data_IF_675414197840
#
_entry.id   IF_675414197840
#
_cell.length_a   1.000
_cell.length_b   1.000
_cell.length_c   1.000
_cell.angle_alpha   90.00
_cell.angle_beta   90.00
_cell.angle_gamma   90.00
#
_symmetry.space_group_name_H-M   'P 1'
#
loop_
_entity.id
_entity.type
_entity.pdbx_description
1 polymer ?
#
# COMPACT_ATOMS: atom_id res chain seq x y z
N UNK A 1 83.24 -39.61 36.73
CA UNK A 1 82.22 -39.79 36.97
C UNK A 1 81.18 -39.07 37.01
N UNK A 2 80.34 -38.58 36.39
CA UNK A 2 79.45 -37.04 36.28
C UNK A 2 78.08 -37.38 36.14
N UNK A 3 77.35 -38.03 37.13
CA UNK A 3 75.76 -38.30 36.80
C UNK A 3 74.65 -36.83 35.85
N UNK A 4 74.33 -36.98 35.27
CA UNK A 4 73.63 -35.88 34.26
C UNK A 4 71.79 -36.22 34.51
N UNK A 5 71.37 -35.18 35.53
CA UNK A 5 70.07 -35.54 35.78
C UNK A 5 69.05 -34.87 34.66
N UNK A 6 68.29 -35.75 34.10
CA UNK A 6 66.93 -35.38 33.04
C UNK A 6 65.68 -34.74 33.48
N UNK A 7 66.11 -33.53 33.01
CA UNK A 7 64.56 -32.11 33.66
C UNK A 7 63.94 -33.14 32.75
N UNK A 8 62.80 -33.62 33.13
CA UNK A 8 61.30 -33.83 32.44
C UNK A 8 60.33 -32.35 32.29
N UNK A 9 60.45 -32.22 31.45
CA UNK A 9 59.34 -30.75 31.36
C UNK A 9 58.10 -30.91 30.77
N UNK A 10 57.39 -31.24 32.32
CA UNK A 10 55.60 -31.36 31.96
C UNK A 10 55.00 -30.02 31.23
N UNK A 11 54.73 -30.17 29.85
CA UNK A 11 53.73 -29.47 28.82
C UNK A 11 52.27 -29.37 29.23
N UNK A 12 52.18 -28.56 30.20
CA UNK A 12 50.51 -28.16 30.28
C UNK A 12 49.92 -28.08 29.06
N UNK A 13 49.07 -28.84 28.53
CA UNK A 13 48.09 -28.13 27.67
C UNK A 13 47.18 -27.67 28.53
N UNK A 14 46.65 -26.12 28.18
CA UNK A 14 45.56 -25.50 28.72
C UNK A 14 44.57 -25.55 27.55
N UNK A 15 43.67 -26.27 28.11
CA UNK A 15 42.08 -26.09 27.27
C UNK A 15 41.19 -24.72 27.21
N UNK A 16 41.73 -23.90 26.20
CA UNK A 16 41.04 -23.06 26.82
C UNK A 16 39.20 -23.27 26.20
N UNK A 17 38.42 -23.20 27.34
CA UNK A 17 36.87 -23.39 26.75
C UNK A 17 36.35 -22.42 26.47
N UNK A 18 36.36 -21.84 25.08
CA UNK A 18 35.41 -20.57 24.99
C UNK A 18 33.61 -20.83 25.37
N UNK A 19 33.66 -20.27 26.78
CA UNK A 19 32.36 -19.73 26.53
C UNK A 19 32.00 -18.95 25.97
N UNK A 20 31.09 -19.29 24.84
CA UNK A 20 30.27 -18.74 24.30
C UNK A 20 28.92 -17.95 24.58
N UNK A 21 29.67 -16.56 25.36
CA UNK A 21 28.30 -16.21 25.96
C UNK A 21 26.88 -15.87 25.22
N UNK A 22 25.80 -16.49 25.69
CA UNK A 22 24.49 -16.00 24.65
C UNK A 22 24.40 -14.48 24.72
N UNK A 23 24.62 -14.30 23.22
CA UNK A 23 24.44 -13.22 22.80
C UNK A 23 23.19 -12.58 23.63
N UNK A 24 22.96 -11.66 23.98
CA UNK A 24 21.99 -10.39 24.26
C UNK A 24 20.79 -10.13 23.59
N UNK A 25 19.88 -10.72 23.99
CA UNK A 25 18.83 -10.23 22.96
C UNK A 25 18.48 -8.67 22.35
N UNK A 26 18.95 -8.79 21.13
CA UNK A 26 18.74 -7.20 20.81
C UNK A 26 17.38 -6.21 20.62
N UNK A 27 16.98 -4.94 20.86
CA UNK A 27 15.91 -4.33 20.38
C UNK A 27 16.34 -3.54 19.12
N UNK A 28 15.17 -4.17 18.19
CA UNK A 28 15.10 -3.53 17.18
C UNK A 28 14.04 -2.77 16.79
N UNK A 29 13.81 -1.30 15.89
CA UNK A 29 13.35 -0.48 16.22
C UNK A 29 12.82 0.01 14.65
N UNK A 30 11.91 -0.63 13.61
CA UNK A 30 11.59 -0.55 12.02
C UNK A 30 10.66 0.90 12.42
N UNK A 31 10.91 1.43 11.50
CA UNK A 31 9.69 2.58 10.62
C UNK A 31 9.37 2.16 9.96
N UNK A 32 7.81 1.75 9.48
CA UNK A 32 6.88 1.71 8.13
C UNK A 32 6.28 2.25 8.17
N UNK A 33 6.77 3.47 6.98
CA UNK A 33 5.28 4.55 6.46
C UNK A 33 4.71 4.25 5.35
N UNK A 34 3.89 4.05 5.64
CA UNK A 34 2.12 3.35 4.77
C UNK A 34 1.22 4.15 4.40
N UNK A 35 0.14 3.87 3.27
CA UNK A 35 -0.89 4.61 2.64
C UNK A 35 -2.20 4.35 3.80
N UNK A 36 -3.11 4.97 3.58
CA UNK A 36 -4.37 4.87 4.98
C UNK A 36 -5.05 3.51 4.91
N UNK A 37 -5.42 2.76 3.63
CA UNK A 37 -6.41 1.73 3.91
C UNK A 37 -5.49 0.49 4.29
N UNK A 38 -4.00 0.66 4.61
CA UNK A 38 -3.07 -0.58 5.35
C UNK A 38 -3.47 -0.41 6.94
N UNK A 39 -3.86 -0.04 7.86
CA UNK A 39 -3.56 0.37 9.34
C UNK A 39 -3.97 -1.03 9.45
N UNK A 40 -5.20 -1.44 9.41
CA UNK A 40 -5.51 -2.84 10.21
C UNK A 40 -5.03 -3.77 9.85
N UNK A 41 -4.58 -4.16 8.61
CA UNK A 41 -3.72 -5.32 7.85
C UNK A 41 -2.53 -5.03 8.83
N UNK A 42 -1.92 -3.86 8.89
CA UNK A 42 -0.20 -4.05 9.57
C UNK A 42 -0.52 -3.43 10.86
N UNK A 43 -1.17 -3.70 11.60
CA UNK A 43 -1.40 -3.69 13.28
C UNK A 43 -1.45 -5.14 13.10
N UNK A 44 -1.98 -6.12 12.68
CA UNK A 44 -1.99 -7.36 12.92
C UNK A 44 -1.02 -8.24 12.23
N UNK A 45 -0.35 -7.56 11.04
CA UNK A 45 0.99 -8.49 10.80
C UNK A 45 2.58 -7.99 11.21
N UNK A 46 2.16 -7.01 12.20
CA UNK A 46 2.90 -5.90 13.00
C UNK A 46 3.51 -7.47 14.14
N UNK A 47 2.51 -7.86 14.74
CA UNK A 47 2.19 -8.79 16.03
C UNK A 47 2.77 -10.21 14.99
N UNK A 48 2.68 -10.84 13.73
CA UNK A 48 2.74 -12.17 13.63
C UNK A 48 4.10 -11.80 13.32
N UNK A 49 4.73 -10.84 12.61
CA UNK A 49 6.23 -10.45 12.21
C UNK A 49 7.57 -10.68 13.30
N UNK A 50 6.90 -10.17 14.23
CA UNK A 50 7.57 -9.60 15.69
C UNK A 50 7.51 -10.67 16.45
N UNK A 51 6.84 -12.07 16.42
CA UNK A 51 6.71 -12.88 16.94
C UNK A 51 7.67 -14.08 15.87
N UNK A 52 7.28 -14.16 14.85
CA UNK A 52 8.37 -14.93 13.69
C UNK A 52 9.61 -14.18 14.00
N UNK A 53 9.90 -13.29 13.74
CA UNK A 53 11.44 -12.63 14.28
C UNK A 53 12.45 -13.02 15.50
N UNK A 54 11.72 -12.83 16.38
CA UNK A 54 12.03 -12.97 17.75
C UNK A 54 12.29 -15.49 17.69
N UNK A 55 11.01 -15.42 17.17
CA UNK A 55 11.39 -17.31 17.21
C UNK A 55 12.61 -17.82 16.55
N UNK A 56 12.68 -16.85 15.40
CA UNK A 56 13.71 -16.97 13.86
C UNK A 56 15.25 -16.43 15.07
N UNK A 57 15.18 -15.76 15.55
CA UNK A 57 17.05 -14.44 15.92
C UNK A 57 16.97 -14.89 17.64
N UNK A 58 15.72 -15.04 18.29
CA UNK A 58 16.17 -14.44 19.85
C UNK A 58 16.02 -13.04 19.90
N UNK A 59 16.09 -11.80 19.00
CA UNK A 59 15.50 -10.61 19.32
C UNK A 59 14.21 -10.19 19.18
N UNK A 60 14.26 -8.51 19.76
CA UNK A 60 12.62 -8.20 19.66
C UNK A 60 12.57 -7.18 18.55
N UNK A 61 11.43 -7.01 17.91
CA UNK A 61 11.44 -6.20 17.11
C UNK A 61 10.32 -5.08 17.72
N UNK A 62 9.98 -3.53 17.13
CA UNK A 62 8.91 -2.98 17.28
C UNK A 62 9.00 -2.76 16.31
N UNK A 63 7.34 -1.81 15.11
CA UNK A 63 7.30 -1.89 14.12
C UNK A 63 5.99 -0.53 14.35
N UNK A 64 6.77 0.55 14.23
CA UNK A 64 6.36 1.68 14.31
C UNK A 64 5.63 2.43 12.93
N UNK A 65 4.78 2.30 12.85
CA UNK A 65 3.66 3.04 11.70
C UNK A 65 2.98 4.21 11.55
N UNK A 66 3.73 4.87 10.39
CA UNK A 66 2.72 6.09 10.02
C UNK A 66 2.02 6.01 8.57
N UNK A 67 0.94 6.33 8.95
CA UNK A 67 -0.20 6.00 7.89
C UNK A 67 -0.86 7.55 7.47
N UNK A 68 -1.05 7.73 6.14
CA UNK A 68 -1.89 9.16 5.40
C UNK A 68 -2.16 8.92 3.78
N UNK A 69 -2.25 9.96 3.28
CA UNK A 69 -2.30 9.55 1.72
C UNK A 69 -0.82 9.46 1.50
N UNK A 70 -0.46 8.55 0.54
CA UNK A 70 0.23 8.25 -0.22
C UNK A 70 1.65 8.95 -0.59
N UNK A 71 0.77 10.21 -1.28
CA UNK A 71 1.94 11.16 -2.10
C UNK A 71 2.48 11.90 -0.65
N UNK A 72 1.18 12.56 0.41
CA UNK A 72 1.55 12.73 1.57
C UNK A 72 2.69 12.48 2.70
N UNK A 73 2.97 10.80 2.50
CA UNK A 73 3.55 9.85 3.52
C UNK A 73 4.92 9.90 2.59
N UNK A 74 5.09 10.04 1.23
CA UNK A 74 6.69 9.95 0.07
C UNK A 74 6.97 11.27 0.53
N UNK A 75 5.68 12.56 0.97
CA UNK A 75 6.78 13.68 1.40
C UNK A 75 6.94 13.42 2.45
N UNK A 76 7.11 13.33 3.11
CA UNK A 76 7.08 13.06 5.25
C UNK A 76 8.52 12.37 4.56
N UNK A 77 8.94 11.22 4.01
CA UNK A 77 10.09 10.88 4.05
C UNK A 77 11.24 11.66 3.12
N UNK A 78 10.55 12.63 2.40
CA UNK A 78 11.64 13.31 1.55
C UNK A 78 12.30 14.20 2.57
N UNK A 79 11.18 14.60 3.76
CA UNK A 79 11.28 15.89 4.18
C UNK A 79 12.26 15.17 5.70
N UNK A 80 12.35 14.14 6.00
CA UNK A 80 13.81 13.85 6.92
C UNK A 80 12.63 12.96 7.54
N UNK A 81 11.37 12.12 7.90
CA UNK A 81 11.08 11.22 8.46
C UNK A 81 11.71 9.60 7.98
N UNK A 82 12.33 9.28 9.09
CA UNK A 82 13.36 8.30 9.01
C UNK A 82 12.57 6.83 8.92
N UNK A 83 12.42 6.80 7.66
CA UNK A 83 11.50 4.94 7.54
C UNK A 83 12.64 4.22 7.40
N UNK A 84 12.54 2.59 7.54
CA UNK A 84 13.19 1.75 7.21
C UNK A 84 12.53 1.12 6.41
N UNK A 85 11.21 1.26 5.89
CA UNK A 85 10.45 0.73 4.85
C UNK A 85 9.40 1.68 4.66
N UNK A 86 8.93 1.76 3.42
CA UNK A 86 7.61 2.18 2.77
C UNK A 86 6.82 1.12 2.39
N UNK A 87 5.56 1.73 2.34
CA UNK A 87 4.56 0.64 1.43
C UNK A 87 3.31 1.55 1.64
N UNK A 88 3.58 1.69 0.43
CA UNK A 88 2.71 2.99 -0.29
C UNK A 88 1.79 2.42 -1.39
N UNK A 89 1.11 3.74 -2.17
CA UNK A 89 -0.05 3.23 -2.60
C UNK A 89 0.50 2.89 -4.35
N UNK A 90 1.49 3.57 -5.09
CA UNK A 90 1.90 3.79 -5.79
C UNK A 90 3.51 3.95 -5.79
N UNK A 91 3.64 3.25 -6.94
CA UNK A 91 5.10 3.12 -7.53
C UNK A 91 6.12 4.50 -7.66
N UNK A 92 5.52 5.64 -8.15
CA UNK A 92 5.76 6.80 -8.67
C UNK A 92 6.13 7.46 -7.34
N UNK A 93 5.29 7.51 -6.03
CA UNK A 93 5.66 8.29 -4.88
C UNK A 93 6.90 7.64 -3.99
N UNK A 94 7.28 6.13 -4.74
CA UNK A 94 8.89 5.49 -4.20
C UNK A 94 9.60 6.28 -4.99
N UNK A 95 9.45 6.07 -6.27
CA UNK A 95 9.96 6.79 -7.64
C UNK A 95 10.81 8.35 -6.93
N UNK A 96 9.67 8.88 -6.46
CA UNK A 96 10.28 10.37 -6.03
C UNK A 96 11.29 10.36 -5.03
N UNK A 97 10.97 9.00 -3.97
CA UNK A 97 11.58 9.36 -2.92
C UNK A 97 13.02 8.62 -2.77
N UNK A 98 13.15 7.96 -4.11
CA UNK A 98 14.74 7.62 -4.49
C UNK A 98 15.43 8.75 -5.25
N UNK A 99 14.56 9.64 -6.24
CA UNK A 99 15.10 10.55 -6.77
C UNK A 99 15.59 11.68 -5.85
N UNK A 100 14.72 11.94 -4.69
CA UNK A 100 14.73 13.26 -4.27
C UNK A 100 16.36 13.16 -2.70
N UNK A 101 15.89 11.72 -2.42
CA UNK A 101 16.55 11.13 -1.63
C UNK A 101 18.03 10.35 -1.57
N UNK A 102 18.66 9.89 -3.03
CA UNK A 102 19.16 8.91 -3.49
C UNK A 102 19.64 7.96 -2.21
N UNK A 103 18.70 7.52 -1.27
CA UNK A 103 18.28 6.58 -0.05
C UNK A 103 17.83 5.05 -0.81
N UNK A 104 17.37 5.00 -1.72
CA UNK A 104 17.10 3.75 -2.58
C UNK A 104 17.95 3.47 -3.36
N UNK A 105 17.61 2.36 -4.35
CA UNK A 105 18.47 2.50 -5.75
C UNK A 105 16.90 3.03 -7.04
N UNK A 106 17.07 2.75 -7.63
CA UNK A 106 16.14 3.15 -9.12
C UNK A 106 15.26 1.93 -9.80
N UNK A 107 15.97 0.89 -9.67
CA UNK A 107 15.84 -0.51 -9.61
C UNK A 107 15.15 -1.16 -8.32
N UNK A 108 14.37 -1.01 -7.76
CA UNK A 108 13.91 -0.82 -6.11
C UNK A 108 12.91 -1.94 -6.42
N UNK A 109 12.25 -1.84 -7.46
CA UNK A 109 10.67 -2.34 -7.46
C UNK A 109 10.97 -3.84 -8.18
N UNK A 110 12.11 -4.36 -8.83
CA UNK A 110 12.72 -5.47 -8.85
C UNK A 110 13.39 -6.61 -8.17
N UNK A 111 13.42 -6.04 -6.96
CA UNK A 111 14.28 -6.53 -5.58
C UNK A 111 12.95 -7.59 -5.02
N UNK A 112 11.80 -7.55 -5.30
CA UNK A 112 10.83 -8.18 -4.39
C UNK A 112 10.17 -9.06 -5.49
N UNK A 113 9.51 -9.90 -5.48
CA UNK A 113 8.53 -11.09 -6.42
C UNK A 113 7.26 -9.73 -6.81
N UNK A 114 6.75 -9.99 -7.86
CA UNK A 114 5.53 -9.65 -8.43
C UNK A 114 5.76 -7.83 -8.40
N UNK A 115 6.57 -7.18 -8.89
CA UNK A 115 7.17 -6.01 -8.79
C UNK A 115 6.87 -5.27 -7.49
N UNK A 116 7.93 -6.09 -6.26
CA UNK A 116 7.57 -5.40 -5.31
C UNK A 116 5.92 -5.63 -4.68
N UNK A 117 4.75 -5.49 -4.71
CA UNK A 117 3.50 -5.90 -4.70
C UNK A 117 3.09 -6.94 -4.39
N UNK A 118 3.13 -7.23 -2.64
CA UNK A 118 3.13 -8.49 -1.58
C UNK A 118 1.09 -8.46 -2.18
N UNK A 119 0.50 -7.88 -2.36
CA UNK A 119 -0.99 -7.93 -2.80
C UNK A 119 -1.28 -6.72 -3.56
N UNK A 120 -2.86 -7.09 -4.03
CA UNK A 120 -3.29 -5.89 -5.15
C UNK A 120 -5.03 -5.78 -4.60
N UNK A 121 -5.46 -4.54 -4.78
CA UNK A 121 -6.76 -4.53 -4.81
C UNK A 121 -7.16 -3.85 -6.30
N UNK A 122 -8.37 -3.33 -5.95
CA UNK A 122 -9.18 -2.42 -6.78
C UNK A 122 -9.94 -1.51 -6.75
N UNK A 123 -10.45 -0.64 -7.02
CA UNK A 123 -11.51 0.41 -6.85
C UNK A 123 -12.94 -0.02 -7.14
N UNK A 124 -13.70 -0.16 -6.17
CA UNK A 124 -14.91 -0.86 -6.32
C UNK A 124 -16.08 0.84 -5.82
N UNK A 125 -17.51 0.87 -5.90
CA UNK A 125 -18.30 2.03 -5.40
C UNK A 125 -18.82 1.01 -4.10
N UNK A 126 -18.60 1.88 -2.93
CA UNK A 126 -19.39 1.62 -1.98
C UNK A 126 -20.64 2.88 -2.02
N UNK A 127 -21.99 2.37 -1.53
CA UNK A 127 -23.26 2.65 -1.91
C UNK A 127 -23.64 2.60 -0.73
N UNK A 128 -25.01 3.25 -0.37
CA UNK A 128 -25.84 3.40 0.76
C UNK A 128 -26.71 1.98 0.44
N UNK A 129 -27.68 1.58 1.68
CA UNK A 129 -28.18 0.40 1.69
C UNK A 129 -29.39 0.08 0.53
N UNK A 130 -29.88 -0.43 -0.19
CA UNK A 130 -30.56 -0.21 -1.00
C UNK A 130 -29.98 -0.14 -2.54
N UNK A 131 -29.13 1.05 -2.50
CA UNK A 131 -28.84 1.64 -3.65
C UNK A 131 -29.57 2.87 -4.06
N UNK A 132 -30.04 3.39 -3.10
CA UNK A 132 -31.09 4.66 -3.58
C UNK A 132 -31.16 5.38 -4.90
N UNK A 133 -30.10 5.49 -5.43
CA UNK A 133 -29.22 6.21 -6.73
C UNK A 133 -29.25 5.03 -7.80
N UNK A 134 -29.90 3.90 -7.87
CA UNK A 134 -29.29 3.04 -8.40
C UNK A 134 -28.18 2.86 -9.41
N UNK A 135 -26.88 2.95 -8.49
CA UNK A 135 -25.78 3.01 -9.41
C UNK A 135 -24.90 1.89 -9.48
N UNK A 136 -24.75 1.67 -11.08
CA UNK A 136 -23.97 0.83 -11.42
C UNK A 136 -22.92 0.33 -12.21
N UNK A 137 -22.98 1.71 -12.34
CA UNK A 137 -21.55 1.84 -13.15
C UNK A 137 -20.69 3.75 -13.15
N UNK A 138 -19.70 3.30 -13.90
CA UNK A 138 -18.82 4.79 -13.88
C UNK A 138 -20.04 5.82 -14.56
N UNK A 139 -20.42 5.33 -15.56
CA UNK A 139 -21.05 6.44 -16.41
C UNK A 139 -22.60 7.10 -15.10
N UNK A 140 -22.96 6.05 -14.21
CA UNK A 140 -24.19 7.10 -13.51
C UNK A 140 -23.58 8.14 -12.48
N UNK A 141 -22.17 7.93 -12.10
CA UNK A 141 -21.37 8.59 -11.93
C UNK A 141 -21.22 10.31 -11.90
N UNK A 142 -21.48 10.42 -13.18
CA UNK A 142 -21.69 11.66 -13.68
C UNK A 142 -23.07 12.08 -14.15
N UNK A 143 -24.28 11.42 -13.77
CA UNK A 143 -25.51 11.95 -13.84
C UNK A 143 -25.77 13.39 -12.55
N UNK A 144 -26.62 14.17 -12.93
CA UNK A 144 -27.08 15.23 -12.05
C UNK A 144 -27.71 14.85 -10.75
N UNK A 145 -27.31 15.28 -9.51
CA UNK A 145 -27.99 15.41 -8.25
C UNK A 145 -27.35 13.44 -7.88
N UNK A 146 -25.84 13.10 -8.32
CA UNK A 146 -25.58 12.14 -7.77
C UNK A 146 -23.95 13.24 -6.96
N UNK A 147 -23.99 12.88 -5.56
CA UNK A 147 -22.99 13.21 -4.71
C UNK A 147 -21.33 11.83 -4.63
N UNK A 148 -20.70 12.02 -5.15
CA UNK A 148 -19.17 11.42 -5.72
C UNK A 148 -18.48 11.70 -4.31
N UNK A 149 -18.14 10.95 -3.64
CA UNK A 149 -17.21 11.16 -2.35
C UNK A 149 -15.73 10.67 -2.96
N UNK A 150 -14.52 11.25 -3.28
CA UNK A 150 -13.18 10.69 -3.55
C UNK A 150 -12.58 11.24 -2.72
N UNK A 151 -10.94 10.79 -2.68
CA UNK A 151 -9.88 11.98 -2.09
C UNK A 151 -9.51 12.94 -3.08
N UNK A 152 -8.20 13.61 -2.35
CA UNK A 152 -7.95 14.56 -3.36
C UNK A 152 -6.35 13.77 -4.55
N UNK A 153 -6.62 13.80 -5.55
CA UNK A 153 -5.32 13.02 -6.03
C UNK A 153 -4.00 13.94 -5.65
N UNK A 154 -3.78 14.83 -5.36
CA UNK A 154 -2.55 15.71 -5.13
C UNK A 154 -1.63 15.05 -3.81
N UNK A 155 -2.34 14.56 -2.98
CA UNK A 155 -2.07 13.99 -1.30
C UNK A 155 -2.50 12.47 -1.54
N UNK A 156 -3.38 12.00 -2.24
CA UNK A 156 -3.96 10.72 -1.84
C UNK A 156 -3.49 9.66 -3.37
N UNK A 157 -2.56 8.23 -3.24
CA UNK A 157 -2.72 7.66 -4.12
C UNK A 157 -4.06 6.95 -4.21
N UNK A 158 -4.80 6.28 -3.18
CA UNK A 158 -6.29 5.99 -3.37
C UNK A 158 -7.35 6.89 -4.30
N UNK A 159 -6.97 7.80 -5.11
CA UNK A 159 -7.64 8.88 -5.46
C UNK A 159 -7.10 8.92 -6.68
N UNK A 160 -5.83 8.61 -6.64
CA UNK A 160 -5.07 8.55 -8.13
C UNK A 160 -5.55 7.34 -8.65
N UNK A 161 -5.67 6.06 -8.27
CA UNK A 161 -6.52 5.06 -8.70
C UNK A 161 -7.66 5.47 -8.75
N UNK A 162 -8.98 5.89 -8.06
CA UNK A 162 -10.27 6.31 -8.71
C UNK A 162 -9.78 7.31 -10.11
N UNK A 163 -9.35 8.02 -9.96
CA UNK A 163 -9.20 9.00 -11.06
C UNK A 163 -9.19 8.22 -12.40
N UNK A 164 -7.69 7.50 -12.35
CA UNK A 164 -7.50 6.66 -13.70
C UNK A 164 -8.23 5.31 -13.91
N UNK A 165 -8.78 4.86 -12.81
CA UNK A 165 -10.02 3.92 -13.09
C UNK A 165 -11.51 4.82 -14.18
N UNK A 166 -12.13 5.97 -13.40
CA UNK A 166 -12.97 6.45 -14.39
C UNK A 166 -12.00 6.99 -16.03
N UNK A 167 -10.81 7.36 -15.91
CA UNK A 167 -10.25 6.93 -17.46
C UNK A 167 -10.25 6.49 -18.11
N UNK A 168 -9.58 5.17 -17.81
CA UNK A 168 -9.97 3.86 -18.77
C UNK A 168 -11.24 3.93 -18.96
N UNK A 169 -12.34 3.67 -18.31
CA UNK A 169 -13.79 3.40 -18.62
C UNK A 169 -14.23 4.58 -19.39
N UNK A 170 -13.99 5.81 -19.47
CA UNK A 170 -14.12 7.18 -20.81
C UNK A 170 -13.73 6.59 -21.95
N UNK A 171 -12.13 6.06 -21.79
CA UNK A 171 -11.46 5.88 -23.09
C UNK A 171 -12.43 4.86 -23.83
N UNK A 172 -12.77 3.45 -22.91
CA UNK A 172 -13.20 2.41 -23.38
C UNK A 172 -14.55 2.76 -23.91
N UNK A 173 -15.30 3.59 -23.25
CA UNK A 173 -16.83 4.08 -23.83
C UNK A 173 -16.52 4.92 -24.91
N UNK A 174 -15.49 6.06 -25.05
CA UNK A 174 -15.49 6.96 -25.96
C UNK A 174 -14.69 6.38 -26.91
N UNK A 175 -14.20 5.21 -27.27
CA UNK A 175 -13.64 5.02 -28.43
C UNK A 175 -12.00 5.38 -28.49
N UNK A 176 -11.32 5.78 -27.05
CA UNK A 176 -10.00 6.04 -27.24
C UNK A 176 -9.83 7.31 -27.24
N UNK A 177 -10.66 8.26 -27.23
CA UNK A 177 -11.04 9.97 -27.51
C UNK A 177 -10.12 10.51 -25.77
N UNK A 178 -9.42 11.04 -26.07
CA UNK A 178 -8.67 11.40 -24.44
C UNK A 178 -9.47 13.18 -24.05
N UNK A 179 -10.10 14.18 -25.27
CA UNK A 179 -10.87 14.92 -24.83
C UNK A 179 -12.42 14.53 -24.36
N UNK A 180 -12.49 13.27 -24.91
CA UNK A 180 -13.86 12.82 -23.98
C UNK A 180 -13.73 12.19 -22.74
N UNK A 181 -12.30 11.76 -22.24
CA UNK A 181 -12.42 10.72 -20.92
C UNK A 181 -11.93 12.58 -20.22
N UNK A 182 -11.17 13.32 -21.22
CA UNK A 182 -11.17 14.57 -20.07
C UNK A 182 -12.79 14.96 -19.41
N UNK A 183 -13.27 15.36 -20.65
CA UNK A 183 -14.79 16.04 -20.33
C UNK A 183 -15.69 15.42 -19.11
N UNK A 184 -15.74 13.86 -19.55
CA UNK A 184 -16.35 12.54 -18.66
C UNK A 184 -15.95 12.55 -17.13
N UNK A 185 -14.34 12.86 -16.57
CA UNK A 185 -13.58 12.78 -15.66
C UNK A 185 -13.96 14.50 -14.73
N UNK A 186 -13.74 15.15 -15.92
CA UNK A 186 -14.28 16.75 -15.24
C UNK A 186 -15.61 16.24 -14.67
N UNK A 187 -16.49 15.86 -15.59
CA UNK A 187 -18.51 15.83 -15.27
C UNK A 187 -18.03 14.91 -13.82
N UNK A 188 -17.42 14.15 -13.24
CA UNK A 188 -17.39 13.05 -12.58
C UNK A 188 -16.64 14.14 -11.07
N UNK A 189 -15.82 14.89 -11.46
CA UNK A 189 -15.10 15.91 -10.33
C UNK A 189 -16.55 17.16 -9.78
N UNK A 190 -17.21 17.25 -10.60
CA UNK A 190 -17.93 18.34 -10.35
C UNK A 190 -19.28 18.17 -9.61
N UNK A 191 -19.37 16.64 -9.59
CA UNK A 191 -19.93 15.83 -8.13
C UNK A 191 -20.07 15.66 -7.37
N UNK A 192 -17.92 15.78 -7.00
CA UNK A 192 -17.50 15.84 -5.72
C UNK A 192 -17.13 17.22 -4.77
N UNK A 193 -18.58 17.36 -4.01
CA UNK A 193 -18.75 18.25 -2.78
C UNK A 193 -17.17 18.29 -2.02
N UNK A 194 -16.65 17.01 -1.41
CA UNK A 194 -15.24 17.03 -1.06
C UNK A 194 -14.54 16.29 -1.08
N UNK A 195 -13.11 17.16 -1.37
CA UNK A 195 -12.03 16.10 -1.54
C UNK A 195 -11.26 16.23 -0.21
N UNK A 196 -11.23 15.26 0.65
CA UNK A 196 -10.28 14.93 1.69
C UNK A 196 -9.21 14.52 1.36
N UNK A 197 -7.93 14.54 2.39
CA UNK A 197 -6.79 14.13 2.00
C UNK A 197 -6.31 13.11 2.53
N UNK A 198 -7.27 11.68 2.11
CA UNK A 198 -6.70 10.66 2.09
C UNK A 198 -7.75 9.46 2.20
N UNK A 199 -7.92 8.11 1.81
CA UNK A 199 -9.08 7.34 1.59
C UNK A 199 -9.67 7.13 3.05
N UNK A 200 -8.89 7.23 4.08
CA UNK A 200 -9.93 7.05 5.54
C UNK A 200 -10.74 8.05 5.59
N UNK A 201 -10.40 9.80 5.43
CA UNK A 201 -10.42 10.98 5.18
C UNK A 201 -12.72 10.87 4.59
N UNK A 202 -12.20 10.22 3.22
CA UNK A 202 -13.45 9.82 2.47
C UNK A 202 -14.21 9.03 3.29
N UNK A 203 -13.90 8.06 3.44
CA UNK A 203 -14.92 6.47 4.24
C UNK A 203 -15.20 7.68 5.27
N UNK A 204 -14.49 8.08 5.89
CA UNK A 204 -15.48 8.90 7.50
C UNK A 204 -16.44 10.43 6.61
N UNK A 205 -16.31 10.77 5.99
CA UNK A 205 -17.25 11.66 5.47
C UNK A 205 -18.63 11.26 4.77
N UNK A 206 -18.09 9.86 4.03
CA UNK A 206 -19.24 8.90 3.49
C UNK A 206 -19.91 8.18 4.69
N UNK A 207 -19.19 7.28 5.27
CA UNK A 207 -20.08 6.54 5.79
C UNK A 207 -20.81 7.35 7.64
N UNK A 208 -19.28 7.81 8.19
CA UNK A 208 -19.75 8.25 9.44
C UNK A 208 -20.85 10.10 9.51
N UNK A 209 -20.25 11.03 8.17
CA UNK A 209 -20.95 11.89 8.19
C UNK A 209 -22.00 12.04 7.71
N UNK A 210 -22.61 10.77 6.70
CA UNK A 210 -23.56 10.67 5.97
C UNK A 210 -23.72 11.41 4.40
N UNK A 211 -22.46 12.00 4.22
CA UNK A 211 -22.36 12.70 3.10
C UNK A 211 -22.06 11.84 1.71
N UNK A 212 -22.92 12.35 0.17
CA UNK A 212 -22.73 11.62 -0.41
C UNK A 212 -23.36 10.06 -0.44
N UNK A 213 -23.64 10.51 -1.86
CA UNK A 213 -24.40 8.82 -2.27
C UNK A 213 -23.55 7.60 -2.43
N UNK A 214 -22.29 8.18 -2.96
CA UNK A 214 -21.16 6.91 -3.16
C UNK A 214 -19.95 7.35 -2.94
N UNK A 215 -19.33 6.38 -2.22
CA UNK A 215 -18.18 6.62 -1.94
C UNK A 215 -16.74 5.90 -3.44
N UNK A 216 -16.20 6.34 -4.03
CA UNK A 216 -14.71 5.92 -4.65
C UNK A 216 -13.83 5.31 -3.55
N UNK A 217 -14.09 3.79 -3.31
CA UNK A 217 -13.47 3.24 -2.41
C UNK A 217 -12.21 1.85 -3.23
N UNK A 218 -11.05 2.18 -2.31
CA UNK A 218 -9.95 0.43 -2.73
C UNK A 218 -11.73 -0.69 -2.28
N UNK A 219 -11.02 -1.56 -2.58
CA UNK A 219 -12.29 -2.88 -2.76
C UNK A 219 -12.01 -3.19 -1.10
N UNK A 220 -10.75 -3.04 -0.62
CA UNK A 220 -10.22 -3.75 1.04
C UNK A 220 -11.31 -2.85 1.79
N UNK A 221 -10.77 -1.20 1.87
CA UNK A 221 -11.22 -0.55 2.90
C UNK A 221 -12.97 -0.43 2.75
N UNK A 222 -13.57 -0.76 1.51
CA UNK A 222 -14.92 -0.83 0.74
C UNK A 222 -15.23 -2.00 1.98
N UNK A 223 -14.79 -3.08 2.11
CA UNK A 223 -15.53 -4.19 3.37
C UNK A 223 -15.16 -4.53 4.37
N UNK A 224 -13.58 -3.40 4.39
CA UNK A 224 -13.78 -2.79 6.09
C UNK A 224 -14.50 -2.10 6.72
N UNK A 225 -15.04 -1.45 6.00
CA UNK A 225 -16.17 -0.72 6.54
C UNK A 225 -17.70 -1.20 6.28
N UNK A 226 -18.28 -2.00 5.67
CA UNK A 226 -19.16 -3.07 5.67
C UNK A 226 -18.75 -4.00 7.25
N UNK A 227 -17.99 -4.37 7.67
CA UNK A 227 -17.41 -4.85 8.71
C UNK A 227 -17.62 -4.67 9.61
N UNK A 228 -17.19 -2.99 10.22
CA UNK A 228 -17.20 -2.40 11.31
C UNK A 228 -18.40 -1.39 11.48
N UNK A 229 -18.93 -1.37 10.27
CA UNK A 229 -20.38 -0.11 10.39
C UNK A 229 -21.49 -1.09 10.21
N UNK A 230 -21.65 -2.42 9.37
CA UNK A 230 -22.65 -3.00 9.20
C UNK A 230 -23.27 -2.72 7.78
N UNK A 231 -23.48 -4.45 7.38
CA UNK A 231 -23.99 -4.53 6.15
C UNK A 231 -25.29 -4.42 5.68
N UNK A 232 -25.94 -3.95 6.64
CA UNK A 232 -27.28 -3.20 6.46
C UNK A 232 -27.64 -1.74 6.46
N UNK A 233 -26.40 -0.87 6.44
CA UNK A 233 -26.14 0.34 5.90
C UNK A 233 -25.54 0.39 4.81
N UNK A 234 -24.62 -0.16 3.90
CA UNK A 234 -24.05 -0.55 2.80
C UNK A 234 -23.63 -1.23 2.22
N UNK A 235 -23.79 -1.01 0.70
CA UNK A 235 -23.07 -2.46 0.55
C UNK A 235 -22.24 -1.98 -1.08
N UNK A 236 -21.61 -2.86 -1.61
CA UNK A 236 -20.03 -2.36 -2.43
C UNK A 236 -20.83 -2.90 -3.76
N UNK A 237 -21.03 -2.10 -4.68
CA UNK A 237 -21.03 -2.25 -6.59
C UNK A 237 -19.95 -2.39 -6.85
N UNK A 238 -19.91 -3.80 -7.91
CA UNK A 238 -18.63 -3.45 -8.28
C UNK A 238 -18.24 -3.15 -9.98
N UNK A 239 -18.13 -1.79 -10.52
CA UNK A 239 -18.38 -1.21 -11.87
C UNK A 239 -17.57 -2.65 -13.02
N UNK A 240 -18.67 -2.36 -14.29
CA UNK A 240 -18.23 -2.95 -15.37
C UNK A 240 -16.74 -3.45 -15.61
N UNK A 241 -16.11 -2.44 -15.31
CA UNK A 241 -14.35 -2.54 -15.21
C UNK A 241 -13.45 -1.45 -13.97
N UNK A 242 -12.48 -1.87 -13.75
CA UNK A 242 -12.07 -1.12 -12.83
C UNK A 242 -10.60 -1.47 -13.11
N UNK A 243 -9.35 -0.50 -12.54
CA UNK A 243 -7.88 -0.30 -12.18
C UNK A 243 -7.31 -1.57 -11.85
N UNK A 244 -7.05 -2.37 -11.93
CA UNK A 244 -5.42 -3.33 -11.32
C UNK A 244 -4.86 -2.53 -9.84
N UNK A 245 -5.11 -2.17 -8.97
CA UNK A 245 -4.12 -1.58 -7.95
C UNK A 245 -3.13 -2.49 -7.90
N UNK A 246 -1.68 -2.32 -7.52
CA UNK A 246 -0.59 -2.88 -7.02
C UNK A 246 0.33 -2.27 -6.42
N UNK A 247 -0.11 -2.12 -5.01
CA UNK A 247 0.57 -1.00 -3.89
C UNK A 247 1.95 -1.69 -3.96
N UNK A 248 2.91 -0.95 -4.09
CA UNK A 248 4.29 -1.86 -3.56
C UNK A 248 4.70 -1.25 -2.14
N UNK A 249 6.04 -1.70 -1.98
CA UNK A 249 6.76 -1.67 -1.27
C UNK A 249 8.05 -1.82 -1.40
N UNK A 250 8.93 -0.94 -0.40
CA UNK A 250 10.22 -0.65 -0.44
C UNK A 250 11.16 -0.32 0.83
N UNK A 251 12.63 -1.28 0.83
CA UNK A 251 13.33 -1.06 1.48
C UNK A 251 14.29 0.52 1.33
N UNK A 252 14.20 1.30 2.47
CA UNK A 252 15.25 3.03 2.32
C UNK A 252 17.04 2.06 2.72
N UNK A 253 17.63 1.75 1.67
CA UNK A 253 18.37 1.66 2.20
C UNK A 253 19.54 2.32 3.10
N UNK A 254 19.97 3.99 2.44
CA UNK A 254 20.48 4.66 3.22
C UNK A 254 20.22 4.80 4.72
N UNK A 255 18.31 4.70 5.35
CA UNK A 255 17.93 4.33 6.63
C UNK A 255 18.26 3.58 7.14
N UNK A 256 18.05 2.18 6.24
CA UNK A 256 18.62 1.11 7.66
C UNK A 256 20.35 0.79 7.64
N UNK A 257 20.97 0.77 6.69
CA UNK A 257 22.67 1.04 6.64
C UNK A 257 22.95 1.67 8.14
N UNK A 258 22.38 3.02 8.34
CA UNK A 258 22.72 4.32 8.96
C UNK A 258 22.21 3.88 10.31
N UNK A 259 21.08 3.07 10.19
CA UNK A 259 20.28 2.60 11.78
C UNK A 259 20.61 1.01 11.74
N UNK A 260 21.43 0.35 10.88
CA UNK A 260 22.05 -0.84 11.72
C UNK A 260 20.58 -1.87 10.99
N UNK A 261 19.30 -1.51 10.69
CA UNK A 261 18.46 -2.44 10.57
C UNK A 261 17.95 -2.92 9.63
N UNK A 262 19.02 -3.23 8.93
CA UNK A 262 18.77 -4.00 7.38
C UNK A 262 18.15 -5.23 7.26
N UNK A 263 18.70 -6.06 8.68
CA UNK A 263 18.20 -7.67 8.11
C UNK A 263 16.84 -7.48 8.64
N UNK A 264 16.53 -6.93 9.88
CA UNK A 264 14.80 -7.16 10.25
C UNK A 264 13.84 -6.22 9.63
N UNK A 265 14.53 -5.34 8.67
CA UNK A 265 13.59 -4.55 7.54
C UNK A 265 13.67 -5.35 5.95
N UNK A 266 14.72 -6.48 5.56
CA UNK A 266 14.63 -6.87 4.70
C UNK A 266 13.70 -8.29 4.86
N UNK A 267 13.80 -8.54 6.15
CA UNK A 267 12.67 -10.13 6.62
C UNK A 267 11.55 -9.44 6.46
N UNK A 268 11.00 -8.26 6.73
CA UNK A 268 9.54 -7.79 7.37
C UNK A 268 9.17 -7.51 5.94
N UNK A 269 10.00 -7.08 4.81
CA UNK A 269 9.56 -6.91 3.60
C UNK A 269 9.26 -8.68 2.90
N UNK A 270 10.58 -9.61 3.18
CA UNK A 270 10.27 -10.74 2.67
C UNK A 270 9.05 -11.54 3.52
N UNK A 271 8.72 -11.19 4.47
CA UNK A 271 7.69 -11.93 5.25
C UNK A 271 6.58 -11.39 4.89
N UNK A 272 5.79 -10.67 3.87
CA UNK A 272 5.06 -10.32 3.33
C UNK A 272 4.48 -11.32 2.22
N UNK A 273 5.63 -11.89 1.65
CA UNK A 273 5.26 -12.70 0.49
C UNK A 273 4.86 -14.75 1.45
N UNK A 274 5.50 -14.38 2.37
CA UNK A 274 5.21 -15.81 3.22
C UNK A 274 3.92 -16.41 3.20
N UNK A 275 3.58 -17.28 3.64
CA UNK A 275 2.37 -18.47 3.93
C UNK A 275 1.06 -17.22 4.87
N UNK A 276 2.06 -16.94 5.88
CA UNK A 276 1.44 -15.96 7.09
C UNK A 276 1.13 -14.95 6.55
N UNK A 277 1.85 -13.71 5.95
CA UNK A 277 1.64 -12.48 5.16
C UNK A 277 0.84 -12.52 4.53
N UNK A 278 0.19 -13.39 3.09
CA UNK A 278 -1.12 -13.86 2.11
C UNK A 278 -1.70 -14.18 2.81
N UNK A 279 -2.32 -14.62 4.11
CA UNK A 279 -3.37 -15.27 4.74
C UNK A 279 -3.77 -14.07 5.21
N UNK A 280 -2.61 -13.00 6.03
CA UNK A 280 -3.30 -11.93 6.57
C UNK A 280 -3.68 -10.50 5.30
N UNK A 281 -3.26 -11.05 4.04
CA UNK A 281 -3.60 -10.19 3.56
C UNK A 281 -5.05 -10.16 2.56
N UNK A 282 -5.32 -11.66 2.10
CA UNK A 282 -6.18 -11.85 2.15
C UNK A 282 -7.40 -11.82 3.52
N UNK A 283 -7.10 -11.99 4.67
CA UNK A 283 -8.00 -11.85 5.83
C UNK A 283 -8.43 -10.58 5.74
N UNK A 284 -7.37 -9.59 5.67
CA UNK A 284 -7.63 -7.98 5.64
C UNK A 284 -8.52 -7.25 4.32
N UNK A 285 -8.92 -8.57 3.29
CA UNK A 285 -9.83 -7.94 1.88
C UNK A 285 -8.23 -7.52 0.85
N UNK A 286 -7.09 -7.60 0.65
CA UNK A 286 -6.45 -7.62 -0.22
C UNK A 286 -6.05 -8.90 -1.08
N UNK A 287 -6.15 -8.80 -2.29
CA UNK A 287 -6.50 -9.45 -3.07
C UNK A 287 -4.82 -10.36 -3.00
N UNK A 288 -3.81 -11.34 -2.31
CA UNK A 288 -3.15 -11.90 -2.39
C UNK A 288 -1.90 -12.22 -3.88
N UNK A 289 -1.11 -11.93 -3.82
CA UNK A 289 0.05 -12.55 -4.79
C UNK A 289 -0.41 -13.60 -5.37
N UNK A 290 0.43 -13.98 -3.81
CA UNK A 290 -0.11 -15.74 -3.97
C UNK A 290 -1.16 -16.66 -3.52
N UNK A 291 -2.33 -16.26 -3.96
CA UNK A 291 -3.52 -16.63 -3.80
C UNK A 291 -3.86 -18.26 -2.87
N UNK A 292 -3.12 -18.93 -3.52
CA UNK A 292 -2.73 -20.54 -3.01
C UNK A 292 -2.22 -20.58 -1.97
N UNK A 293 -1.67 -19.66 -1.44
CA UNK A 293 -1.15 -19.37 -0.02
C UNK A 293 -2.32 -19.13 0.89
N UNK A 294 -3.42 -18.43 0.62
CA UNK A 294 -4.13 -17.65 1.74
C UNK A 294 -5.28 -18.78 2.07
N UNK A 295 -6.09 -18.50 2.71
CA UNK A 295 -7.26 -19.30 3.00
C UNK A 295 -8.32 -19.23 1.95
N UNK A 296 -8.42 -20.48 1.01
CA UNK A 296 -9.65 -19.92 -0.25
C UNK A 296 -10.89 -19.62 0.46
N UNK A 297 -11.47 -19.50 1.63
CA UNK A 297 -13.16 -18.78 1.95
C UNK A 297 -12.38 -17.35 1.79
N UNK A 298 -11.51 -16.61 2.24
CA UNK A 298 -10.99 -15.76 2.22
C UNK A 298 -10.65 -14.87 0.76
N UNK A 299 -10.33 -15.94 -0.30
CA UNK A 299 -9.78 -15.49 -1.65
C UNK A 299 -11.04 -15.90 -2.16
N UNK A 300 -12.12 -16.57 -1.91
CA UNK A 300 -13.71 -16.76 -2.67
C UNK A 300 -14.23 -15.73 -2.59
N UNK A 301 -14.34 -14.63 -1.27
CA UNK A 301 -14.92 -13.40 -1.09
C UNK A 301 -15.00 -12.50 -2.46
N UNK A 302 -13.65 -12.41 -3.08
CA UNK A 302 -13.62 -11.51 -4.09
C UNK A 302 -13.62 -11.60 -5.28
N UNK A 303 -15.24 -10.17 -5.63
CA UNK A 303 -15.55 -10.69 -6.99
C UNK A 303 -14.74 -10.83 -8.30
N UNK A 304 -15.36 -11.68 -9.24
CA UNK A 304 -14.68 -11.40 -10.57
C UNK A 304 -15.14 -10.03 -11.21
N UNK A 305 -14.09 -9.36 -11.39
CA UNK A 305 -13.88 -8.04 -11.84
C UNK A 305 -12.80 -7.72 -13.19
N UNK A 306 -13.49 -7.02 -13.81
CA UNK A 306 -12.54 -6.97 -15.36
C UNK A 306 -11.61 -5.40 -14.81
N UNK A 307 -10.52 -6.24 -14.48
CA UNK A 307 -9.22 -5.03 -13.95
C UNK A 307 -8.43 -4.97 -15.22
N UNK A 308 -8.22 -3.95 -15.26
CA UNK A 308 -7.10 -2.91 -16.40
C UNK A 308 -5.68 -3.15 -15.84
N UNK A 309 -4.47 -2.75 -16.54
CA UNK A 309 -3.33 -2.86 -16.00
C UNK A 309 -3.11 -1.24 -16.13
N UNK A 310 -2.34 -0.61 -15.53
CA UNK A 310 -1.76 0.58 -15.89
C UNK A 310 -1.33 1.13 -16.81
N UNK A 311 0.09 0.07 -16.97
CA UNK A 311 0.93 -0.36 -17.94
C UNK A 311 0.28 -0.16 -19.51
N UNK A 312 -0.90 -1.05 -19.67
CA UNK A 312 -1.69 -1.13 -20.77
C UNK A 312 -2.36 -0.01 -21.30
N UNK A 313 -2.57 1.08 -20.41
CA UNK A 313 -3.24 2.25 -21.20
C UNK A 313 -2.00 3.10 -20.85
N UNK A 314 -1.47 3.58 -19.66
CA UNK A 314 -0.85 4.71 -19.38
C UNK A 314 1.09 4.14 -19.82
N UNK A 315 1.47 2.96 -20.04
CA UNK A 315 2.86 3.17 -20.33
C UNK A 315 3.42 3.01 -18.89
N UNK A 316 3.53 3.45 -18.30
CA UNK A 316 3.64 3.64 -16.69
C UNK A 316 3.05 4.90 -16.10
N UNK A 317 3.11 4.43 -14.46
CA UNK A 317 3.19 5.25 -13.37
C UNK A 317 3.80 6.74 -13.78
N UNK A 318 5.19 6.80 -14.47
CA UNK A 318 5.76 8.11 -14.32
C UNK A 318 4.75 9.26 -15.66
N UNK A 319 4.44 8.40 -16.43
CA UNK A 319 3.64 9.17 -17.52
C UNK A 319 2.43 9.58 -17.51
N UNK A 320 1.51 8.69 -16.30
CA UNK A 320 0.60 8.67 -15.66
C UNK A 320 0.40 10.08 -14.94
N UNK A 321 1.57 10.01 -13.95
CA UNK A 321 1.84 11.14 -13.02
C UNK A 321 2.30 12.49 -13.83
N UNK A 322 3.00 12.54 -14.74
CA UNK A 322 3.21 13.74 -15.40
C UNK A 322 2.10 13.84 -16.33
N UNK A 323 1.07 13.32 -17.20
CA UNK A 323 -0.02 13.60 -17.60
C UNK A 323 -1.03 14.70 -17.00
N UNK A 324 -1.35 13.44 -15.85
CA UNK A 324 -2.53 13.89 -15.19
C UNK A 324 -2.50 14.55 -13.82
N UNK A 325 -1.16 14.08 -13.05
CA UNK A 325 -1.29 15.04 -11.40
C UNK A 325 -0.17 15.82 -11.13
N UNK A 326 0.65 15.80 -12.07
CA UNK A 326 1.77 17.05 -12.04
C UNK A 326 1.45 18.24 -12.17
N UNK A 327 1.74 19.43 -11.57
CA UNK A 327 1.74 20.76 -11.40
C UNK A 327 0.82 21.05 -12.98
N UNK A 328 -0.17 21.68 -13.24
CA UNK A 328 -1.16 22.38 -14.59
C UNK A 328 -1.79 20.57 -15.34
N UNK A 329 -1.04 19.40 -14.59
CA UNK A 329 -1.85 18.29 -15.03
C UNK A 329 -2.75 18.37 -15.76
N UNK A 330 -3.68 17.10 -16.22
CA UNK A 330 -5.09 17.41 -16.70
C UNK A 330 -6.17 17.64 -15.70
N UNK A 331 -5.61 16.69 -14.31
CA UNK A 331 -6.22 16.73 -13.22
C UNK A 331 -6.87 18.71 -13.05
N UNK A 332 -5.43 19.54 -12.55
CA UNK A 332 -5.17 20.79 -12.35
C UNK A 332 -6.10 21.78 -13.36
N UNK A 333 -6.77 21.11 -14.62
CA UNK A 333 -7.00 21.77 -15.59
C UNK A 333 -8.74 20.82 -15.45
N UNK A 334 -8.89 20.27 -14.92
CA UNK A 334 -10.88 19.74 -15.03
C UNK A 334 -11.43 20.03 -13.26
N UNK A 335 -10.77 19.97 -12.30
CA UNK A 335 -10.70 20.52 -11.02
C UNK A 335 -10.36 21.74 -10.35
N UNK A 336 -10.83 22.93 -10.25
CA UNK A 336 -10.59 24.36 -9.62
C UNK A 336 -11.19 24.58 -8.24
N UNK A 337 -10.55 24.51 -7.48
CA UNK A 337 -11.24 25.10 -6.30
C UNK A 337 -11.57 26.10 -6.62
N UNK A 338 -13.32 26.03 -6.02
CA UNK A 338 -14.22 27.19 -5.51
C UNK A 338 -14.90 27.99 -6.77
N UNK A 339 -14.97 27.06 -8.28
CA UNK A 339 -15.58 27.04 -9.55
C UNK A 339 -17.17 26.39 -9.20
#
# INVERSE_FOLDING_TARGET
>A
MKRIRGLKTVAALALVLGLALPAAAADVTLVNVSYDPTREFYKEYNSAFADFWKGKTGDNVTIQTSHGGSGKQARAVIDGLDADVVTLALAVDIDIIAKETGKLPENWQSRLPSASSPYTSTIVFLVRKGNPKGLKDWGDLVQSGVQVITPNPKTSGGARWNYLAAWIYALETFGQDEAKAQEFVGQLFKNVPVLDTGARGSTTTFAQRGIGDVLLAWENEAYLTLKELGEDQFEIVVPSLSILAEPPVALIDGNVDAKGTRAAAEAYLDYLYSEVGQKLAAKHFYRPSKPELADPADVARFPAARLVKLEDVFGSWANAQKTHFSDGGVFDQIYKPGQ
#
